data_IF_929460489242
#
_entry.id   IF_929460489242
#
_cell.length_a   1.000
_cell.length_b   1.000
_cell.length_c   1.000
_cell.angle_alpha   90.00
_cell.angle_beta   90.00
_cell.angle_gamma   90.00
#
_symmetry.space_group_name_H-M   'P 1'
#
loop_
_entity.id
_entity.type
_entity.pdbx_description
1 polymer ?
#
# COMPACT_ATOMS: atom_id res chain seq x y z
N UNK A 1 16.91 -0.51 -6.81
CA UNK A 1 17.76 0.25 -5.95
C UNK A 1 17.89 1.84 -6.30
N UNK A 2 17.58 2.31 -7.31
CA UNK A 2 17.90 3.79 -7.73
C UNK A 2 17.11 4.69 -6.74
N UNK A 3 15.50 4.12 -6.60
CA UNK A 3 14.81 4.74 -5.36
C UNK A 3 15.25 5.20 -4.00
N UNK A 4 15.98 4.64 -3.57
CA UNK A 4 16.40 4.14 -2.10
C UNK A 4 17.67 5.82 -2.37
N UNK A 5 18.56 4.86 -3.52
CA UNK A 5 19.77 6.25 -3.13
C UNK A 5 19.37 7.68 -3.95
N UNK A 6 18.23 7.95 -4.37
CA UNK A 6 17.36 8.78 -5.16
C UNK A 6 16.74 9.78 -3.53
N UNK A 7 16.49 8.94 -3.02
CA UNK A 7 15.75 9.68 -2.03
C UNK A 7 16.44 9.73 -0.68
N UNK A 8 17.97 9.46 -1.05
CA UNK A 8 19.26 9.70 0.08
C UNK A 8 19.57 8.94 1.38
N UNK A 9 18.48 7.37 1.18
CA UNK A 9 17.82 6.50 2.47
C UNK A 9 19.03 5.51 2.68
N UNK A 10 19.99 5.69 1.66
CA UNK A 10 20.89 4.43 1.90
C UNK A 10 21.86 5.04 3.04
N UNK A 11 22.60 6.30 2.66
CA UNK A 11 23.61 7.21 3.55
C UNK A 11 22.58 7.53 4.70
N UNK A 12 21.44 7.98 4.83
CA UNK A 12 20.64 8.12 6.21
C UNK A 12 20.34 7.28 6.94
N UNK A 13 19.80 6.45 6.73
CA UNK A 13 19.42 5.15 7.38
C UNK A 13 20.73 4.01 7.46
N UNK A 14 21.73 4.50 6.73
CA UNK A 14 23.46 3.58 6.91
C UNK A 14 23.14 2.01 6.04
N UNK A 15 22.05 2.07 4.86
CA UNK A 15 21.71 0.79 4.26
C UNK A 15 22.70 0.38 3.53
N UNK A 16 23.29 -0.98 3.37
CA UNK A 16 24.07 -1.65 2.53
C UNK A 16 23.25 -2.21 1.78
N UNK A 17 23.98 -1.63 0.34
CA UNK A 17 23.46 -1.38 -1.46
C UNK A 17 23.29 -3.43 -1.73
N UNK A 18 24.55 -4.12 -1.31
CA UNK A 18 23.98 -5.36 -1.61
C UNK A 18 22.52 -5.98 -0.42
N UNK A 19 22.72 -5.89 0.57
CA UNK A 19 21.57 -6.10 1.47
C UNK A 19 20.10 -5.52 0.46
N UNK A 20 19.97 -4.13 0.01
CA UNK A 20 19.06 -3.62 -0.55
C UNK A 20 18.89 -4.16 -2.01
N UNK A 21 19.67 -4.94 -2.96
CA UNK A 21 19.88 -5.72 -4.10
C UNK A 21 19.13 -7.00 -3.73
N UNK A 22 19.82 -7.55 -2.84
CA UNK A 22 19.01 -8.65 -1.95
C UNK A 22 17.67 -9.01 -1.59
N UNK A 23 16.91 -8.06 -0.90
CA UNK A 23 15.88 -7.87 -0.38
C UNK A 23 14.88 -7.66 -1.18
N UNK A 24 15.24 -6.97 -2.19
CA UNK A 24 14.55 -6.60 -3.56
C UNK A 24 14.08 -7.88 -4.79
N UNK A 25 15.24 -8.49 -4.86
CA UNK A 25 15.42 -10.01 -5.21
C UNK A 25 14.35 -11.00 -4.75
N UNK A 26 14.79 -11.20 -3.24
CA UNK A 26 13.50 -12.09 -2.42
C UNK A 26 12.52 -11.44 -2.90
N UNK A 27 11.97 -10.17 -2.54
CA UNK A 27 10.72 -10.20 -2.65
C UNK A 27 10.17 -10.05 -3.94
N UNK A 28 10.75 -9.83 -5.24
CA UNK A 28 10.23 -10.38 -6.38
C UNK A 28 9.96 -11.38 -6.86
N UNK A 29 11.05 -12.84 -6.12
CA UNK A 29 10.87 -13.96 -6.27
C UNK A 29 9.42 -14.42 -5.26
N UNK A 30 8.95 -13.86 -4.72
CA UNK A 30 7.20 -14.00 -3.88
C UNK A 30 6.12 -13.87 -4.62
N UNK A 31 6.49 -12.35 -5.37
CA UNK A 31 5.51 -12.56 -6.32
C UNK A 31 5.17 -13.97 -7.56
N UNK A 32 4.03 -14.05 -6.62
CA UNK A 32 3.39 -15.38 -8.43
C UNK A 32 3.35 -15.17 -9.65
N UNK A 33 4.24 -15.58 -10.59
CA UNK A 33 3.96 -15.25 -12.03
C UNK A 33 2.78 -15.60 -12.66
N UNK A 34 2.05 -16.52 -11.72
CA UNK A 34 0.68 -17.16 -11.67
C UNK A 34 -0.45 -15.93 -11.99
N UNK A 35 0.05 -14.59 -11.08
CA UNK A 35 -1.31 -13.56 -10.60
C UNK A 35 -0.89 -12.68 -12.20
N UNK A 36 -2.43 -12.88 -12.88
CA UNK A 36 -1.81 -11.94 -13.97
C UNK A 36 -1.85 -10.32 -13.97
N UNK A 37 -2.65 -9.73 -12.65
CA UNK A 37 -2.70 -8.45 -11.69
C UNK A 37 -1.68 -8.60 -10.34
N UNK A 38 -1.96 -8.90 -9.49
CA UNK A 38 -0.89 -9.04 -8.32
C UNK A 38 0.36 -9.88 -8.28
N UNK A 39 0.57 -9.33 -9.75
CA UNK A 39 2.61 -9.95 -9.82
C UNK A 39 3.47 -8.82 -9.09
N UNK A 40 4.65 -9.24 -9.18
CA UNK A 40 5.83 -7.98 -8.94
C UNK A 40 5.71 -6.69 -9.81
N UNK A 41 5.22 -6.51 -10.66
CA UNK A 41 4.73 -5.57 -11.75
C UNK A 41 4.27 -4.71 -11.32
N UNK A 42 3.04 -4.87 -10.63
CA UNK A 42 2.11 -4.49 -9.90
C UNK A 42 2.79 -3.44 -8.58
N UNK A 43 3.63 -4.52 -7.88
CA UNK A 43 3.96 -3.96 -6.47
C UNK A 43 5.02 -3.28 -6.38
N UNK A 44 6.02 -3.19 -7.83
CA UNK A 44 6.82 -2.09 -8.48
C UNK A 44 6.42 -0.81 -8.87
N UNK A 45 5.07 -0.82 -9.51
CA UNK A 45 4.06 -0.20 -9.71
C UNK A 45 3.76 0.72 -8.41
N UNK A 46 3.42 0.59 -7.48
CA UNK A 46 2.68 0.96 -6.08
C UNK A 46 4.12 1.96 -5.39
N UNK A 47 5.31 1.03 -5.83
CA UNK A 47 6.45 1.43 -5.24
C UNK A 47 7.04 3.02 -5.84
N UNK A 48 6.82 2.59 -7.53
CA UNK A 48 7.01 3.88 -7.85
C UNK A 48 6.20 5.16 -7.81
N UNK A 49 5.13 4.55 -7.75
CA UNK A 49 3.26 6.06 -7.22
C UNK A 49 4.08 6.72 -5.89
N UNK A 50 4.69 5.43 -4.77
CA UNK A 50 4.55 5.97 -3.42
C UNK A 50 5.85 7.01 -3.10
N UNK A 51 7.14 6.48 -4.45
CA UNK A 51 8.50 7.26 -4.64
C UNK A 51 8.27 8.51 -4.66
N UNK A 52 6.94 8.95 -6.09
CA UNK A 52 7.06 10.33 -6.52
C UNK A 52 5.84 10.85 -5.49
N UNK A 53 4.94 10.43 -4.82
CA UNK A 53 4.43 11.19 -3.66
C UNK A 53 5.70 11.54 -2.62
N UNK A 54 6.51 10.58 -2.63
CA UNK A 54 7.42 11.42 -1.63
C UNK A 54 8.32 12.47 -1.83
N UNK A 55 8.26 12.26 -3.37
CA UNK A 55 9.50 13.08 -4.09
C UNK A 55 9.20 14.34 -4.52
N UNK A 56 7.85 14.22 -5.00
CA UNK A 56 7.47 15.37 -6.04
C UNK A 56 6.12 15.97 -5.32
N UNK A 57 5.05 15.32 -4.56
CA UNK A 57 3.95 15.84 -3.78
C UNK A 57 4.90 16.33 -2.49
N UNK A 58 6.07 16.00 -1.81
CA UNK A 58 6.09 17.41 -0.37
C UNK A 58 5.84 16.39 0.36
N UNK A 59 5.39 14.93 0.37
CA UNK A 59 5.28 14.26 1.74
C UNK A 59 6.06 14.63 2.70
N UNK A 60 7.57 14.72 2.70
CA UNK A 60 8.46 14.42 3.35
C UNK A 60 8.05 15.79 4.22
N UNK A 61 7.81 16.44 3.80
CA UNK A 61 7.43 18.17 4.35
C UNK A 61 6.49 17.50 5.81
N UNK A 62 5.72 16.29 5.69
CA UNK A 62 4.66 16.34 6.37
C UNK A 62 5.25 14.84 7.28
N UNK A 63 5.94 14.00 6.71
CA UNK A 63 5.94 12.84 7.45
C UNK A 63 7.27 12.71 7.81
N UNK A 64 7.61 11.82 8.90
CA UNK A 64 8.54 11.83 9.32
C UNK A 64 9.70 10.87 8.23
N UNK A 65 11.23 10.76 8.26
CA UNK A 65 12.02 10.17 7.56
C UNK A 65 11.59 8.48 6.95
N UNK A 66 11.27 8.21 8.88
CA UNK A 66 11.06 6.57 9.04
C UNK A 66 10.24 6.67 8.34
N UNK A 67 9.06 7.01 8.39
CA UNK A 67 7.57 6.59 7.76
C UNK A 67 7.66 7.28 6.46
N UNK A 68 8.13 7.65 5.51
CA UNK A 68 8.41 7.69 4.48
C UNK A 68 8.99 6.48 3.63
N UNK A 69 10.08 6.17 4.63
CA UNK A 69 10.91 4.89 4.53
C UNK A 69 10.32 3.56 4.28
N UNK A 70 9.14 3.26 5.03
CA UNK A 70 7.51 2.91 6.16
C UNK A 70 7.08 2.96 4.17
N UNK A 71 6.54 3.49 4.05
CA UNK A 71 5.80 4.04 3.09
C UNK A 71 6.08 3.33 1.83
N UNK A 72 7.62 3.32 1.23
CA UNK A 72 8.20 2.77 0.10
C UNK A 72 8.17 1.27 0.23
N UNK A 73 8.45 0.71 1.46
CA UNK A 73 8.80 -0.96 1.35
C UNK A 73 7.55 -1.27 1.50
N UNK A 74 6.85 -0.68 2.29
CA UNK A 74 5.11 -1.52 2.15
C UNK A 74 4.66 -1.26 0.54
N UNK A 75 4.73 -0.04 0.01
CA UNK A 75 4.11 -0.12 -1.02
C UNK A 75 4.40 -1.06 -2.28
N UNK A 76 6.08 -1.50 -1.96
CA UNK A 76 6.43 -2.58 -2.97
C UNK A 76 5.89 -3.98 -2.57
N UNK A 77 5.68 -4.21 -1.22
CA UNK A 77 5.38 -5.65 -0.43
C UNK A 77 3.83 -5.69 -0.22
N UNK A 78 3.10 -4.76 -0.71
CA UNK A 78 1.87 -4.85 -0.14
C UNK A 78 0.64 -5.80 -0.75
N UNK A 79 1.14 -6.44 -1.87
CA UNK A 79 0.69 -7.62 -2.58
C UNK A 79 1.95 -9.16 -2.30
N UNK A 80 2.84 -8.97 -1.89
CA UNK A 80 3.52 -9.97 -1.78
C UNK A 80 3.15 -11.48 -1.19
N UNK A 81 3.40 -12.79 -1.96
CA UNK A 81 2.49 -14.02 -1.79
C UNK A 81 1.16 -14.12 -2.04
N UNK A 82 0.61 -12.78 -2.66
CA UNK A 82 -0.69 -12.90 -3.89
C UNK A 82 -0.69 -14.38 -4.38
N UNK A 83 -1.97 -14.83 -3.87
CA UNK A 83 -2.13 -16.39 -4.60
C UNK A 83 -3.50 -15.81 -5.82
N UNK A 84 -4.04 -14.89 -6.06
CA UNK A 84 -4.58 -14.11 -6.69
C UNK A 84 -5.92 -14.51 -6.65
N UNK A 85 -6.25 -14.81 -5.27
CA UNK A 85 -7.62 -14.93 -4.75
C UNK A 85 -8.07 -13.69 -4.04
N UNK A 86 -8.91 -13.50 -3.53
CA UNK A 86 -9.96 -12.62 -3.30
C UNK A 86 -9.84 -13.30 -1.39
N UNK A 87 -9.77 -12.08 -0.52
CA UNK A 87 -9.85 -12.94 0.97
C UNK A 87 -11.17 -13.44 1.02
N UNK A 88 -12.57 -12.81 0.29
CA UNK A 88 -13.59 -14.04 0.40
C UNK A 88 -13.58 -15.19 -0.09
N UNK A 89 -13.11 -15.37 -1.23
CA UNK A 89 -12.72 -17.05 -1.90
C UNK A 89 -11.22 -17.32 -0.49
N UNK A 90 -10.54 -16.89 0.11
CA UNK A 90 -10.02 -17.81 1.07
C UNK A 90 -10.84 -18.31 2.11
N UNK A 91 -11.46 -17.76 2.43
CA UNK A 91 -12.66 -17.87 3.70
C UNK A 91 -13.73 -19.01 3.10
N UNK A 92 -13.93 -18.44 2.22
CA UNK A 92 -15.26 -19.60 1.95
C UNK A 92 -14.69 -21.12 1.30
N UNK A 93 -13.49 -21.16 1.06
CA UNK A 93 -13.18 -22.24 0.87
C UNK A 93 -11.77 -23.34 1.89
N UNK A 94 -11.91 -22.01 2.75
CA UNK A 94 -11.49 -22.91 4.30
C UNK A 94 -9.80 -22.87 3.72
N UNK A 95 -9.06 -21.80 3.29
CA UNK A 95 -7.68 -22.00 2.48
C UNK A 95 -7.08 -22.08 4.19
N UNK A 96 -5.35 -22.04 3.88
CA UNK A 96 -4.95 -22.20 4.90
C UNK A 96 -4.49 -21.11 5.23
N UNK A 97 -4.39 -19.84 4.95
CA UNK A 97 -4.39 -18.74 5.30
C UNK A 97 -5.30 -18.29 5.65
N UNK A 98 -6.60 -17.79 5.12
CA UNK A 98 -7.73 -18.15 6.12
C UNK A 98 -7.87 -18.57 7.61
N UNK A 99 -7.80 -19.76 7.64
CA UNK A 99 -7.24 -20.45 8.85
C UNK A 99 -5.93 -19.98 9.81
N UNK A 100 -4.70 -19.37 9.28
CA UNK A 100 -4.06 -18.74 9.77
C UNK A 100 -5.03 -17.56 10.77
N UNK A 101 -4.89 -16.81 9.80
CA UNK A 101 -5.42 -15.32 9.78
C UNK A 101 -7.35 -15.25 10.38
N UNK A 102 -7.34 -16.41 10.96
CA UNK A 102 -8.73 -16.66 11.70
C UNK A 102 -10.33 -15.31 10.44
N UNK A 103 -10.06 -15.50 9.31
CA UNK A 103 -10.64 -14.45 8.32
C UNK A 103 -10.54 -12.97 8.48
N UNK A 104 -9.56 -12.92 9.24
CA UNK A 104 -9.25 -11.51 9.50
C UNK A 104 -7.98 -11.13 8.27
N UNK A 105 -8.48 -9.92 7.50
CA UNK A 105 -7.65 -9.41 6.73
C UNK A 105 -6.07 -10.59 6.35
N UNK A 106 -6.92 -11.76 5.77
CA UNK A 106 -6.24 -12.77 5.56
C UNK A 106 -4.60 -12.69 4.26
N UNK A 107 -5.05 -11.59 3.71
CA UNK A 107 -3.85 -11.37 2.81
C UNK A 107 -2.64 -10.43 3.03
N UNK A 108 -3.53 -9.35 4.11
CA UNK A 108 -2.72 -8.41 4.39
C UNK A 108 -1.98 -8.74 5.62
N UNK A 109 -2.22 -9.85 6.46
CA UNK A 109 -1.95 -10.25 7.35
C UNK A 109 -0.06 -10.92 6.68
N UNK A 110 -0.80 -11.70 5.76
CA UNK A 110 0.13 -12.83 5.20
C UNK A 110 1.12 -11.84 4.49
N UNK A 111 1.08 -10.89 3.51
CA UNK A 111 2.25 -9.49 3.35
C UNK A 111 2.69 -9.27 4.21
N UNK A 112 2.11 -9.03 5.27
CA UNK A 112 2.90 -8.81 6.46
C UNK A 112 3.97 -9.03 7.23
N UNK A 113 3.50 -10.36 6.98
CA UNK A 113 4.35 -11.67 7.90
C UNK A 113 6.04 -11.99 6.85
N UNK A 114 5.59 -12.30 5.40
CA UNK A 114 6.12 -12.76 4.40
C UNK A 114 7.42 -11.69 4.39
N UNK A 115 6.78 -10.42 4.40
CA UNK A 115 8.11 -9.13 4.23
C UNK A 115 9.00 -9.47 5.23
N UNK A 116 8.40 -9.21 6.67
CA UNK A 116 9.31 -9.64 8.05
C UNK A 116 9.91 -10.87 8.03
N UNK A 117 9.81 -11.75 7.46
CA UNK A 117 10.43 -13.28 7.38
C UNK A 117 11.41 -12.86 6.22
N UNK A 118 11.67 -12.25 4.77
CA UNK A 118 12.51 -12.01 4.05
C UNK A 118 13.54 -11.33 5.00
N UNK A 119 13.23 -10.04 5.56
CA UNK A 119 13.57 -9.20 6.28
C UNK A 119 14.45 -9.94 7.57
N UNK A 120 13.83 -10.51 8.42
CA UNK A 120 14.49 -11.61 9.06
C UNK A 120 16.33 -12.10 9.14
N UNK A 121 16.00 -12.48 7.66
CA UNK A 121 17.28 -12.86 6.89
C UNK A 121 18.68 -11.46 6.76
N UNK A 122 19.60 -12.11 7.41
CA UNK A 122 20.72 -10.98 7.60
C UNK A 122 21.08 -10.12 6.45
N UNK A 123 21.26 -10.85 5.31
CA UNK A 123 21.66 -10.34 3.95
C UNK A 123 20.44 -9.96 3.58
N UNK A 124 19.09 -9.53 3.70
CA UNK A 124 18.28 -8.97 3.32
C UNK A 124 17.74 -7.71 4.41
N UNK A 125 17.93 -7.53 5.37
CA UNK A 125 17.27 -6.70 6.33
C UNK A 125 17.97 -5.08 6.05
N UNK A 126 17.11 -4.69 5.58
CA UNK A 126 17.36 -3.55 5.09
C UNK A 126 17.59 -2.28 6.38
N UNK A 127 16.97 -2.56 7.83
CA UNK A 127 16.75 -1.89 8.72
C UNK A 127 17.67 -2.13 10.14
N UNK A 128 19.19 -2.73 9.02
CA UNK A 128 20.04 -3.17 10.49
C UNK A 128 20.68 -2.58 10.90
N UNK A 129 20.68 -1.00 10.37
CA UNK A 129 21.25 -0.23 11.81
C UNK A 129 20.72 0.73 12.06
N UNK A 130 19.21 0.93 11.90
CA UNK A 130 18.10 1.37 12.43
C UNK A 130 18.44 0.86 14.24
N UNK A 131 18.20 1.62 15.21
CA UNK A 131 17.91 1.52 16.48
C UNK A 131 16.56 0.86 16.88
N UNK A 132 16.73 0.27 18.05
CA UNK A 132 15.17 -0.73 18.35
C UNK A 132 14.06 -0.23 17.91
N UNK A 133 14.07 1.00 18.91
CA UNK A 133 12.86 2.30 18.60
C UNK A 133 12.20 2.58 17.00
N UNK A 134 13.17 3.17 16.00
CA UNK A 134 13.59 3.31 14.90
C UNK A 134 12.92 1.98 14.07
N UNK A 135 13.05 1.00 14.43
CA UNK A 135 12.20 -0.58 13.88
C UNK A 135 11.12 -0.55 14.39
N UNK A 136 10.83 -0.17 15.95
CA UNK A 136 9.81 -0.78 15.99
C UNK A 136 8.51 0.19 15.38
N UNK A 137 8.92 1.97 15.27
CA UNK A 137 8.33 2.94 14.34
C UNK A 137 7.90 2.61 12.87
N UNK A 138 9.25 1.73 12.08
CA UNK A 138 8.78 1.42 10.80
C UNK A 138 8.24 0.35 10.73
N UNK A 139 8.10 -0.66 11.44
CA UNK A 139 7.39 -1.77 11.74
C UNK A 139 5.79 -1.60 11.71
N UNK A 140 5.68 -0.65 12.37
CA UNK A 140 4.57 -0.51 13.03
C UNK A 140 3.81 0.17 11.81
N UNK A 141 4.27 1.21 11.01
CA UNK A 141 4.21 1.89 9.77
C UNK A 141 3.74 1.31 8.96
N UNK A 142 4.44 0.35 8.53
CA UNK A 142 4.11 -0.78 7.28
C UNK A 142 3.03 -2.04 8.04
N UNK A 143 2.93 -2.42 8.95
CA UNK A 143 1.99 -3.51 9.37
C UNK A 143 0.90 -2.10 9.44
N UNK A 144 0.84 -1.45 9.64
CA UNK A 144 -0.92 -0.43 9.69
C UNK A 144 -1.18 -0.04 8.45
N UNK A 145 -0.28 0.40 7.21
CA UNK A 145 -0.28 0.83 5.89
C UNK A 145 -0.56 -0.21 5.03
N UNK A 146 -0.19 -1.75 5.12
CA UNK A 146 0.01 -2.82 4.44
C UNK A 146 -1.87 -2.78 5.29
N UNK A 147 -2.22 -3.16 6.18
CA UNK A 147 -3.94 -3.82 6.33
C UNK A 147 -5.34 -2.95 6.54
N UNK A 148 -4.58 -1.51 6.18
CA UNK A 148 -5.27 -0.61 5.90
C UNK A 148 -5.92 -0.75 4.51
N UNK A 149 -5.26 -1.29 3.45
CA UNK A 149 -5.57 -1.85 2.40
C UNK A 149 -6.78 -2.53 2.19
N UNK A 150 -6.84 -3.19 2.88
CA UNK A 150 -8.17 -3.89 2.88
C UNK A 150 -9.49 -3.11 2.72
N UNK A 151 -10.68 -3.51 1.83
CA UNK A 151 -11.90 -2.46 1.45
C UNK A 151 -12.84 -2.55 2.19
N UNK A 152 -13.22 -3.31 3.13
CA UNK A 152 -14.22 -3.12 4.21
C UNK A 152 -14.10 -1.71 5.15
N UNK A 153 -12.97 -0.98 5.28
CA UNK A 153 -12.64 -0.18 5.89
C UNK A 153 -12.35 1.25 5.00
N UNK A 154 -12.53 0.94 3.42
CA UNK A 154 -12.50 1.84 3.19
C UNK A 154 -13.48 3.04 2.70
N UNK A 155 -14.62 3.09 2.82
CA UNK A 155 -15.45 4.06 3.14
C UNK A 155 -15.66 4.73 4.67
N UNK A 156 -15.17 4.12 5.16
CA UNK A 156 -14.94 5.08 6.56
C UNK A 156 -13.73 5.98 6.38
N UNK A 157 -12.37 5.29 5.69
CA UNK A 157 -11.64 5.88 5.53
C UNK A 157 -11.48 7.04 4.66
N UNK A 158 -12.55 7.16 3.89
CA UNK A 158 -13.08 8.18 3.11
C UNK A 158 -13.56 9.09 3.65
N UNK A 159 -14.65 8.63 4.18
CA UNK A 159 -15.61 9.94 4.81
C UNK A 159 -14.42 10.76 5.92
N UNK A 160 -13.89 10.15 6.72
CA UNK A 160 -12.45 10.81 7.46
C UNK A 160 -11.72 11.85 6.68
N UNK A 161 -11.17 11.31 5.16
CA UNK A 161 -10.54 12.13 4.88
C UNK A 161 -11.17 13.35 3.97
N UNK A 162 -12.59 13.20 3.59
CA UNK A 162 -13.48 14.32 2.93
C UNK A 162 -14.04 15.34 4.19
N UNK A 163 -14.39 14.82 5.62
CA UNK A 163 -14.42 16.10 6.63
C UNK A 163 -13.38 16.69 6.68
N UNK A 164 -12.30 15.99 6.61
CA UNK A 164 -10.98 16.45 7.60
C UNK A 164 -10.81 17.83 6.45
N UNK A 165 -10.84 17.63 4.90
CA UNK A 165 -10.74 18.25 3.94
C UNK A 165 -11.60 19.45 3.99
N UNK A 166 -12.50 19.27 4.03
CA UNK A 166 -13.69 20.40 4.05
C UNK A 166 -13.98 21.09 5.75
N UNK A 167 -13.50 20.40 6.43
CA UNK A 167 -13.37 21.62 8.38
C UNK A 167 -12.05 22.03 7.55
N UNK A 168 -10.74 22.09 7.14
CA UNK A 168 -9.79 22.83 6.47
C UNK A 168 -10.46 23.95 5.79
N UNK A 169 -11.22 23.68 4.69
CA UNK A 169 -11.34 24.84 3.84
C UNK A 169 -12.14 25.68 4.51
N UNK A 170 -13.31 24.93 5.35
CA UNK A 170 -13.96 25.98 6.36
C UNK A 170 -12.69 26.85 7.28
N UNK A 171 -12.21 26.35 7.73
CA UNK A 171 -11.48 26.88 8.78
C UNK A 171 -10.33 28.18 7.91
N UNK A 172 -10.14 27.66 6.30
CA UNK A 172 -9.06 28.92 5.48
C UNK A 172 -10.06 30.24 5.39
N UNK A 173 -11.70 29.86 5.16
CA UNK A 173 -12.36 31.00 4.78
C UNK A 173 -12.83 31.43 5.93
N UNK A 174 -12.68 31.03 7.25
CA UNK A 174 -12.83 32.17 8.24
C UNK A 174 -11.61 32.96 8.59
N UNK A 175 -10.80 32.18 8.01
CA UNK A 175 -9.65 33.03 8.93
C UNK A 175 -9.22 34.41 7.57
N UNK A 176 -9.77 34.22 5.77
CA UNK A 176 -9.97 35.10 5.21
C UNK A 176 -10.63 36.16 5.79
N UNK A 177 -11.70 36.04 6.19
CA UNK A 177 -12.93 36.70 6.10
C UNK A 177 -12.49 38.11 7.58
N UNK A 178 -11.68 37.00 8.41
CA UNK A 178 -11.12 37.77 9.80
C UNK A 178 -9.47 38.31 9.25
N UNK A 179 -9.14 38.64 7.96
CA UNK A 179 -8.15 39.27 7.63
C UNK A 179 -6.97 38.81 7.81
N UNK A 180 -6.82 36.97 8.19
CA UNK A 180 -5.11 36.71 8.66
C UNK A 180 -4.89 36.72 7.09
N UNK A 181 -3.29 36.47 6.99
CA UNK A 181 -2.82 35.99 5.87
C UNK A 181 -3.17 34.74 5.28
N UNK A 182 -3.48 34.16 4.51
CA UNK A 182 -3.64 32.66 3.99
C UNK A 182 -2.56 32.11 4.32
N UNK A 183 -2.61 30.82 4.89
CA UNK A 183 -1.38 29.80 5.26
C UNK A 183 -1.42 29.40 3.79
N UNK A 184 -0.72 29.52 3.02
CA UNK A 184 -0.49 28.09 1.65
C UNK A 184 -0.15 27.04 2.34
N UNK A 185 -0.98 26.44 1.56
CA UNK A 185 -0.62 25.21 1.50
C UNK A 185 -0.58 23.96 2.31
N UNK A 186 -1.25 22.89 2.83
CA UNK A 186 -1.06 22.05 3.58
C UNK A 186 -2.18 20.19 3.43
N UNK A 187 -1.61 19.65 4.27
CA UNK A 187 -2.69 18.81 4.25
C UNK A 187 -4.05 18.97 5.41
N UNK A 188 -4.87 18.40 5.49
CA UNK A 188 -6.00 18.60 6.76
C UNK A 188 -5.76 18.26 8.08
N UNK A 189 -4.84 17.74 8.15
CA UNK A 189 -4.44 16.60 9.22
C UNK A 189 -3.00 17.72 10.14
N UNK A 190 -2.94 17.27 11.43
CA UNK A 190 -1.44 17.69 12.11
C UNK A 190 -0.35 16.96 11.84
N UNK A 191 0.50 17.43 11.56
CA UNK A 191 2.23 16.60 11.45
C UNK A 191 2.66 16.14 12.53
N UNK A 192 2.22 16.71 14.21
CA UNK A 192 2.84 17.21 15.51
C UNK A 192 1.86 15.32 15.54
N UNK A 193 0.91 15.24 15.28
CA UNK A 193 -0.01 14.08 15.99
C UNK A 193 0.54 12.64 15.01
N UNK A 194 0.72 11.54 15.60
CA UNK A 194 1.17 10.29 15.00
C UNK A 194 0.28 9.83 14.36
N UNK A 195 -1.29 9.53 15.40
CA UNK A 195 -2.58 9.03 14.17
C UNK A 195 -2.60 9.54 12.80
N UNK A 196 -2.96 11.09 13.00
CA UNK A 196 -2.93 11.69 11.61
C UNK A 196 -1.74 11.42 10.61
N UNK A 197 -0.37 11.14 11.05
CA UNK A 197 0.97 11.01 10.07
C UNK A 197 0.45 9.48 9.64
N UNK A 198 0.17 8.43 10.75
CA UNK A 198 -0.17 7.22 10.21
C UNK A 198 -1.40 7.29 9.12
N UNK A 199 -2.64 8.27 9.27
CA UNK A 199 -3.43 8.24 8.49
C UNK A 199 -3.23 8.59 7.29
N UNK A 200 -2.41 9.88 6.68
CA UNK A 200 -1.64 9.91 5.70
C UNK A 200 -0.96 8.74 5.12
N UNK A 201 -0.21 8.07 6.15
CA UNK A 201 0.46 6.80 5.14
C UNK A 201 -0.83 6.22 4.38
N UNK A 202 -1.96 5.40 5.08
CA UNK A 202 -2.75 4.74 4.89
C UNK A 202 -2.96 5.25 3.48
N UNK A 203 -4.00 6.33 3.98
CA UNK A 203 -4.05 7.32 2.39
C UNK A 203 -3.63 7.12 1.39
N UNK A 204 -2.23 7.80 1.39
CA UNK A 204 -0.58 7.32 0.36
C UNK A 204 -0.81 5.77 -0.16
N UNK A 205 -0.60 4.93 1.28
CA UNK A 205 -0.68 3.47 0.64
C UNK A 205 -2.02 3.67 -0.30
N UNK A 206 -3.07 3.93 -0.06
CA UNK A 206 -4.51 3.43 -0.80
C UNK A 206 -3.85 4.31 -2.32
N UNK A 207 -4.15 5.24 -2.07
CA UNK A 207 -3.37 5.86 -3.57
C UNK A 207 -2.35 5.42 -4.43
N UNK A 208 -1.19 4.89 -4.17
CA UNK A 208 -0.35 4.01 -4.73
C UNK A 208 -0.91 2.67 -5.35
N UNK A 209 -2.12 2.10 -4.39
CA UNK A 209 -2.45 0.75 -5.13
C UNK A 209 -3.27 1.35 -6.24
N UNK A 210 -3.93 2.28 -6.36
CA UNK A 210 -5.11 2.53 -7.23
C UNK A 210 -4.56 3.42 -8.44
N UNK A 211 -2.78 3.84 -8.49
CA UNK A 211 -2.37 5.12 -9.47
C UNK A 211 -2.26 4.45 -10.81
N UNK A 212 -2.00 2.99 -10.97
CA UNK A 212 -2.41 2.73 -12.54
C UNK A 212 -3.89 3.36 -12.93
N UNK A 213 -4.81 3.31 -12.44
CA UNK A 213 -6.27 4.48 -12.87
C UNK A 213 -6.08 5.73 -13.43
N UNK A 214 -4.71 6.38 -13.52
CA UNK A 214 -4.30 7.66 -13.27
C UNK A 214 -3.65 7.51 -14.86
N UNK A 215 -2.64 6.61 -14.96
CA UNK A 215 -1.58 6.96 -16.10
C UNK A 215 -2.76 7.20 -17.28
N UNK A 216 -2.30 6.97 -18.49
CA UNK A 216 -2.62 7.20 -19.98
C UNK A 216 -3.93 5.99 -20.18
N UNK A 217 -4.74 6.72 -20.62
CA UNK A 217 -6.11 5.44 -20.63
C UNK A 217 -5.70 4.19 -21.52
N UNK A 218 -4.98 4.25 -22.13
CA UNK A 218 -4.23 3.05 -23.23
C UNK A 218 -3.28 1.94 -22.14
N UNK A 219 -2.60 2.13 -21.22
CA UNK A 219 -1.95 1.76 -20.40
C UNK A 219 -3.32 1.59 -18.97
N UNK A 220 -3.78 2.06 -18.41
CA UNK A 220 -5.39 1.70 -17.51
C UNK A 220 -6.01 0.53 -18.04
N UNK A 221 -6.23 0.70 -19.19
CA UNK A 221 -7.14 -0.12 -19.66
C UNK A 221 -6.49 -1.69 -19.85
N UNK A 222 -5.14 -1.57 -19.83
CA UNK A 222 -4.06 -2.94 -19.74
C UNK A 222 -4.49 -3.43 -18.31
N UNK A 223 -3.91 -2.64 -17.34
CA UNK A 223 -3.95 -3.02 -16.03
C UNK A 223 -5.48 -3.34 -15.95
N UNK A 224 -6.59 -2.70 -16.49
CA UNK A 224 -7.87 -3.49 -16.15
C UNK A 224 -7.95 -4.44 -16.32
N UNK A 225 -7.46 -5.42 -17.90
CA UNK A 225 -7.58 -6.41 -18.59
C UNK A 225 -7.16 -7.83 -17.57
N UNK A 226 -6.01 -6.90 -17.18
CA UNK A 226 -4.99 -7.72 -16.16
C UNK A 226 -6.32 -8.41 -15.15
N UNK A 227 -6.58 -7.21 -14.15
CA UNK A 227 -7.52 -7.66 -13.54
C UNK A 227 -8.76 -8.02 -13.65
N UNK A 228 -9.42 -7.97 -14.79
CA UNK A 228 -10.83 -9.45 -14.92
C UNK A 228 -9.65 -10.28 -15.23
N UNK A 229 -9.03 -10.38 -15.65
CA UNK A 229 -8.45 -11.96 -16.37
C UNK A 229 -7.81 -13.07 -14.93
N UNK A 230 -7.63 -11.78 -13.92
CA UNK A 230 -7.11 -12.71 -12.67
C UNK A 230 -8.71 -12.96 -11.88
N UNK A 231 -9.66 -12.11 -12.25
CA UNK A 231 -11.11 -12.59 -11.42
C UNK A 231 -12.03 -13.49 -12.02
N UNK A 232 -11.94 -13.91 -13.34
CA UNK A 232 -12.23 -14.72 -13.91
C UNK A 232 -11.53 -16.21 -13.66
N UNK A 233 -10.06 -16.02 -13.64
CA UNK A 233 -9.88 -17.19 -13.22
C UNK A 233 -10.35 -17.66 -12.10
N UNK A 234 -10.44 -16.42 -10.76
CA UNK A 234 -10.91 -17.26 -9.48
C UNK A 234 -12.53 -17.67 -9.92
N UNK A 235 -13.35 -16.65 -10.88
CA UNK A 235 -14.79 -17.17 -10.81
C UNK A 235 -15.32 -18.74 -11.86
N UNK A 236 -13.97 -18.86 -12.79
CA UNK A 236 -13.96 -20.45 -13.02
C UNK A 236 -14.31 -21.45 -11.97
N UNK A 237 -13.06 -21.25 -11.12
CA UNK A 237 -12.80 -22.24 -9.59
C UNK A 237 -14.06 -22.00 -8.98
N UNK A 238 -14.43 -20.86 -8.42
CA UNK A 238 -16.10 -20.73 -8.01
C UNK A 238 -17.14 -21.77 -8.47
N UNK A 239 -17.05 -21.14 -10.21
CA UNK A 239 -18.52 -22.32 -10.35
C UNK A 239 -18.02 -23.46 -10.34
N UNK A 240 -16.91 -24.25 -10.20
CA UNK A 240 -16.24 -25.68 -10.28
C UNK A 240 -16.89 -26.19 -8.80
N UNK A 241 -16.74 -25.60 -7.93
CA UNK A 241 -16.86 -26.16 -6.59
C UNK A 241 -18.17 -25.18 -6.02
N UNK A 242 -19.19 -24.77 -6.60
CA UNK A 242 -20.30 -24.25 -6.54
C UNK A 242 -20.79 -23.08 -5.16
N UNK A 243 -19.49 -21.94 -5.15
CA UNK A 243 -19.68 -20.77 -4.35
C UNK A 243 -20.34 -19.71 -5.46
N UNK A 244 -20.90 -18.87 -4.73
CA UNK A 244 -21.42 -17.74 -5.84
C UNK A 244 -20.07 -16.87 -6.48
N UNK A 245 -20.64 -16.56 -7.91
CA UNK A 245 -19.60 -15.98 -8.93
C UNK A 245 -19.09 -14.52 -8.03
N UNK A 246 -17.21 -14.14 -8.19
CA UNK A 246 -17.11 -13.02 -7.59
C UNK A 246 -17.52 -12.12 -9.24
N UNK A 247 -18.50 -10.86 -8.83
CA UNK A 247 -18.46 -9.43 -9.90
C UNK A 247 -17.44 -9.37 -10.58
N UNK A 248 -17.70 -9.50 -11.99
CA UNK A 248 -16.45 -8.58 -12.56
C UNK A 248 -16.57 -7.46 -13.44
N UNK A 249 -15.76 -6.45 -12.66
CA UNK A 249 -16.09 -5.34 -13.31
C UNK A 249 -16.12 -4.87 -14.46
N UNK A 250 -17.35 -4.43 -15.03
CA UNK A 250 -17.35 -3.83 -16.35
C UNK A 250 -18.49 -4.84 -16.76
N UNK A 251 -19.07 -5.77 -16.88
CA UNK A 251 -19.78 -7.02 -17.19
C UNK A 251 -20.61 -7.30 -16.37
N UNK A 252 -21.01 -6.84 -14.97
CA UNK A 252 -22.39 -7.29 -14.28
C UNK A 252 -22.98 -5.89 -14.04
N UNK A 253 -22.43 -4.83 -14.65
CA UNK A 253 -22.95 -3.29 -14.32
C UNK A 253 -24.03 -2.82 -15.37
N UNK A 254 -24.71 -4.23 -16.19
CA UNK A 254 -25.78 -3.97 -17.17
C UNK A 254 -27.10 -4.79 -16.40
N UNK A 255 -26.92 -5.72 -15.50
CA UNK A 255 -27.66 -6.40 -14.95
C UNK A 255 -29.13 -5.54 -14.04
#
# INVERSE_FOLDING_TARGET
VDMFVSLGYVDRFQMDLCRVANFLRSISLLYSEQCAYHNFGHGFHSMLAAYLLIKDADLASFLDPLECLALLIASLCMNVGHSGFTNEFLVATGHSTARTYNDQMCQENMHCSLLFQVMSHPTCNLLHALSREDFRTVRRVIIHGILSLEMRGHASHLTRLRVSCEIKQLESLKRSEEGHEEEEGGLPFNRDNEEDRQFVVNTMMKAAKLAKQTLRLGVAKEWMKLRVQELEGQSILEKDIGLPLTALPGVDAEA
#
